data_IF_827877926921
#
_entry.id   IF_827877926921
#
_cell.length_a   1.000
_cell.length_b   1.000
_cell.length_c   1.000
_cell.angle_alpha   90.00
_cell.angle_beta   90.00
_cell.angle_gamma   90.00
#
_symmetry.space_group_name_H-M   'P 1'
#
loop_
_entity.id
_entity.type
_entity.pdbx_description
1 polymer ?
#
# COMPACT_ATOMS: atom_id res chain seq x y z
N UNK A 1 1.61 -16.86 20.43
CA UNK A 1 1.08 -16.97 21.82
C UNK A 1 0.59 -15.33 22.52
N UNK A 2 1.55 -14.91 22.46
CA UNK A 2 1.74 -13.37 22.99
C UNK A 2 0.68 -12.62 22.20
N UNK A 3 0.80 -12.51 20.87
CA UNK A 3 -0.63 -11.49 20.23
C UNK A 3 -1.79 -12.56 20.27
N UNK A 4 -1.99 -13.61 20.41
CA UNK A 4 -3.80 -13.80 20.86
C UNK A 4 -4.26 -13.19 22.14
N UNK A 5 -3.27 -12.59 23.05
CA UNK A 5 -3.33 -12.30 24.45
C UNK A 5 -3.75 -10.74 23.94
N UNK A 6 -2.86 -10.00 22.95
CA UNK A 6 -3.45 -8.69 23.33
C UNK A 6 -4.96 -8.40 22.35
N UNK A 7 -5.43 -9.56 20.98
CA UNK A 7 -6.54 -9.53 20.86
C UNK A 7 -7.81 -9.91 21.79
N UNK A 8 -7.56 -10.85 22.75
CA UNK A 8 -8.87 -10.60 23.85
C UNK A 8 -8.68 -9.73 24.77
N UNK A 9 -7.25 -8.72 24.94
CA UNK A 9 -7.66 -7.78 26.14
C UNK A 9 -8.20 -6.40 25.13
N UNK A 10 -7.89 -6.33 23.90
CA UNK A 10 -8.67 -5.13 23.36
C UNK A 10 -10.51 -5.32 22.95
N UNK A 11 -10.72 -6.50 23.02
CA UNK A 11 -11.92 -6.93 22.71
C UNK A 11 -12.72 -7.14 23.94
N UNK A 12 -11.50 -7.20 25.43
CA UNK A 12 -12.65 -6.93 26.65
C UNK A 12 -12.75 -5.85 26.72
N UNK A 13 -11.69 -4.95 26.28
CA UNK A 13 -12.05 -3.37 25.97
C UNK A 13 -13.27 -2.80 25.60
N UNK A 14 -12.99 -3.24 24.58
CA UNK A 14 -14.44 -2.76 23.73
C UNK A 14 -15.47 -2.74 24.33
N UNK A 15 -15.79 -4.62 24.61
CA UNK A 15 -17.08 -4.89 25.74
C UNK A 15 -17.10 -3.98 26.64
N UNK A 16 -16.38 -3.46 26.89
CA UNK A 16 -16.44 -2.49 28.09
C UNK A 16 -17.18 -1.15 28.05
N UNK A 17 -16.87 -0.84 26.68
CA UNK A 17 -17.74 0.57 26.18
C UNK A 17 -19.17 0.75 26.91
N UNK A 18 -19.17 2.51 27.18
CA UNK A 18 -20.83 2.22 27.07
C UNK A 18 -21.61 2.00 26.02
N UNK A 19 -23.09 2.05 26.32
CA UNK A 19 -24.00 1.42 25.50
C UNK A 19 -24.03 2.95 24.15
N UNK A 20 -23.73 4.43 24.53
CA UNK A 20 -23.31 5.59 23.71
C UNK A 20 -22.53 6.00 23.01
N UNK A 21 -21.51 4.76 23.04
CA UNK A 21 -20.53 4.31 22.35
C UNK A 21 -20.78 3.42 20.93
N UNK A 22 -21.69 2.50 21.35
CA UNK A 22 -21.95 1.88 20.27
C UNK A 22 -22.75 2.07 18.88
N UNK A 23 -23.91 3.44 19.81
CA UNK A 23 -24.88 4.02 19.42
C UNK A 23 -24.16 5.28 18.09
N UNK A 24 -23.27 5.32 18.01
CA UNK A 24 -22.35 5.93 16.95
C UNK A 24 -22.60 5.21 15.38
N UNK A 25 -22.74 5.96 14.19
CA UNK A 25 -22.74 5.33 13.28
C UNK A 25 -21.37 4.14 12.44
N UNK A 26 -20.31 5.25 13.65
CA UNK A 26 -18.91 5.21 12.96
C UNK A 26 -18.59 3.47 13.85
N UNK A 27 -19.49 3.51 14.74
CA UNK A 27 -18.63 2.77 15.86
C UNK A 27 -19.60 1.47 15.99
N UNK A 28 -20.96 0.99 14.78
CA UNK A 28 -21.54 0.13 14.81
C UNK A 28 -20.67 -1.73 14.65
N UNK A 29 -21.77 -2.20 15.37
CA UNK A 29 -20.79 -3.32 15.91
C UNK A 29 -19.99 -4.25 14.83
N UNK A 30 -20.04 -4.31 13.81
CA UNK A 30 -19.71 -4.70 12.02
C UNK A 30 -18.60 -4.06 11.76
N UNK A 31 -18.76 -2.58 11.71
CA UNK A 31 -17.44 -2.19 11.77
C UNK A 31 -16.76 -2.00 12.28
N UNK A 32 -16.96 -2.05 13.56
CA UNK A 32 -15.80 -2.43 14.69
C UNK A 32 -15.23 -3.98 14.72
N UNK A 33 -16.15 -4.96 14.39
CA UNK A 33 -15.24 -5.89 14.06
C UNK A 33 -14.78 -6.06 13.11
N UNK A 34 -15.16 -5.57 12.11
CA UNK A 34 -14.12 -5.74 10.93
C UNK A 34 -13.28 -4.79 10.93
N UNK A 35 -13.05 -3.84 11.33
CA UNK A 35 -11.57 -3.13 11.54
C UNK A 35 -10.65 -3.64 12.56
N UNK A 36 -11.11 -3.98 13.87
CA UNK A 36 -10.61 -4.99 14.68
C UNK A 36 -10.05 -6.00 13.68
N UNK A 37 -10.63 -6.93 13.24
CA UNK A 37 -10.20 -8.25 12.01
C UNK A 37 -8.84 -7.45 11.42
N UNK A 38 -9.31 -6.42 10.69
CA UNK A 38 -7.99 -5.75 9.48
C UNK A 38 -6.98 -5.33 10.46
N UNK A 39 -7.04 -4.75 11.37
CA UNK A 39 -5.77 -4.25 12.56
C UNK A 39 -5.16 -5.44 13.23
N UNK A 40 -5.94 -6.07 13.67
CA UNK A 40 -5.10 -7.46 13.66
C UNK A 40 -4.49 -8.43 13.29
N UNK A 41 -5.34 -8.68 12.13
CA UNK A 41 -4.44 -9.41 11.10
C UNK A 41 -3.37 -8.68 10.60
N UNK A 42 -3.41 -7.38 10.43
CA UNK A 42 -2.03 -6.50 10.23
C UNK A 42 -0.69 -6.10 11.05
N UNK A 43 -1.46 -5.75 12.43
CA UNK A 43 -0.29 -6.12 13.31
C UNK A 43 0.02 -7.65 13.86
N UNK A 44 -0.64 -8.60 13.55
CA UNK A 44 0.39 -10.21 13.13
C UNK A 44 1.26 -10.11 12.52
N UNK A 45 0.65 -9.50 11.15
CA UNK A 45 1.82 -9.95 9.77
C UNK A 45 3.18 -8.96 10.34
N UNK A 46 2.82 -7.28 10.69
CA UNK A 46 3.78 -6.44 11.31
C UNK A 46 4.99 -6.96 12.23
N UNK A 47 4.71 -8.43 12.94
CA UNK A 47 5.31 -8.14 14.42
C UNK A 47 6.02 -9.74 14.03
N UNK A 48 5.12 -10.56 13.39
CA UNK A 48 6.01 -12.05 13.90
C UNK A 48 6.91 -12.03 12.04
N UNK A 49 6.15 -12.13 11.31
CA UNK A 49 6.59 -12.10 10.12
C UNK A 49 7.81 -11.15 9.71
N UNK A 50 7.70 -9.79 9.49
CA UNK A 50 8.43 -8.73 9.11
C UNK A 50 9.45 -8.72 9.78
N UNK A 51 9.26 -9.07 11.07
CA UNK A 51 10.75 -8.65 12.08
C UNK A 51 11.08 -9.90 11.48
N UNK A 52 10.91 -11.28 11.58
CA UNK A 52 11.71 -12.63 11.62
C UNK A 52 12.09 -12.70 10.21
N UNK A 53 11.61 -12.02 8.91
CA UNK A 53 12.22 -11.83 7.46
C UNK A 53 13.89 -10.78 7.88
N UNK A 54 13.46 -9.67 8.75
CA UNK A 54 14.24 -8.49 8.71
C UNK A 54 15.85 -9.61 9.59
N UNK A 55 15.24 -10.33 10.82
CA UNK A 55 16.58 -11.07 11.01
C UNK A 55 17.25 -12.11 10.57
N UNK A 56 16.47 -13.03 9.72
CA UNK A 56 16.81 -13.97 8.50
C UNK A 56 17.81 -13.18 7.63
N UNK A 57 17.52 -12.27 7.02
CA UNK A 57 18.31 -11.52 5.99
C UNK A 57 19.50 -11.01 6.27
N UNK A 58 19.63 -10.03 7.57
CA UNK A 58 20.58 -9.29 8.05
C UNK A 58 21.56 -10.59 8.40
N UNK A 59 21.26 -11.85 9.15
CA UNK A 59 22.10 -13.23 9.63
C UNK A 59 22.76 -13.55 8.24
N UNK A 60 21.19 -13.54 7.22
CA UNK A 60 21.84 -14.42 5.85
C UNK A 60 23.26 -13.40 5.40
N UNK A 61 23.33 -11.84 5.01
CA UNK A 61 24.04 -11.26 4.88
C UNK A 61 25.53 -11.37 5.74
N UNK A 62 25.24 -11.30 7.02
CA UNK A 62 26.64 -11.46 7.66
C UNK A 62 26.99 -12.86 7.90
N UNK A 63 26.45 -13.57 7.51
CA UNK A 63 27.04 -14.98 7.06
C UNK A 63 27.92 -14.76 5.69
N UNK A 64 27.07 -14.23 4.44
CA UNK A 64 27.36 -14.77 3.47
C UNK A 64 29.10 -13.39 3.01
N UNK A 65 28.75 -12.60 3.70
CA UNK A 65 29.93 -11.56 3.97
C UNK A 65 31.32 -12.38 4.77
N UNK A 66 31.02 -12.58 6.00
CA UNK A 66 32.20 -13.86 6.57
C UNK A 66 32.44 -14.54 5.57
N UNK A 67 31.93 -15.62 4.94
CA UNK A 67 32.17 -16.50 4.04
C UNK A 67 33.02 -16.33 3.20
N UNK A 68 32.70 -14.85 2.17
CA UNK A 68 33.04 -14.62 1.19
C UNK A 68 34.92 -14.36 1.68
N UNK A 69 34.87 -13.45 2.69
CA UNK A 69 36.07 -12.77 2.86
C UNK A 69 37.23 -14.11 3.38
N UNK A 70 36.88 -15.40 3.81
CA UNK A 70 37.79 -16.05 3.83
C UNK A 70 37.89 -16.77 3.13
N UNK A 71 37.01 -17.40 2.01
CA UNK A 71 37.17 -17.89 0.84
C UNK A 71 37.68 -17.11 -0.01
N UNK A 72 37.83 -15.98 -0.32
CA UNK A 72 38.52 -15.17 -1.10
C UNK A 72 38.09 -13.79 -1.07
N UNK A 73 38.84 -12.88 -1.00
CA UNK A 73 38.95 -11.86 0.01
C UNK A 73 38.95 -10.79 -1.40
N UNK A 74 39.55 -11.18 -2.72
CA UNK A 74 39.43 -10.27 -3.77
C UNK A 74 38.10 -10.60 -4.77
N UNK A 75 37.47 -11.46 -4.84
CA UNK A 75 36.05 -11.65 -5.13
C UNK A 75 35.18 -10.51 -4.50
N UNK A 76 34.96 -10.99 -3.30
CA UNK A 76 34.36 -10.03 -1.98
C UNK A 76 34.18 -8.79 -2.40
N UNK A 77 35.44 -8.29 -2.45
CA UNK A 77 35.79 -6.70 -2.74
C UNK A 77 35.36 -6.17 -4.25
N UNK A 78 34.89 -6.89 -5.40
CA UNK A 78 34.48 -7.23 -6.28
C UNK A 78 33.04 -6.92 -6.65
N UNK A 79 32.35 -7.98 -5.34
CA UNK A 79 31.00 -7.83 -5.36
C UNK A 79 30.45 -6.42 -4.63
N UNK A 80 31.18 -6.42 -3.46
CA UNK A 80 30.79 -5.50 -2.66
C UNK A 80 30.82 -4.20 -3.45
N UNK A 81 31.60 -3.79 -4.63
CA UNK A 81 32.03 -2.96 -5.42
C UNK A 81 30.61 -2.51 -6.12
N UNK A 82 29.87 -3.63 -6.50
CA UNK A 82 28.75 -3.46 -7.49
C UNK A 82 27.32 -3.36 -6.94
N UNK A 83 27.89 -3.55 -5.76
CA UNK A 83 26.36 -3.53 -4.44
C UNK A 83 26.17 -1.72 -4.79
N UNK A 84 26.62 -0.85 -4.50
CA UNK A 84 26.18 0.21 -4.93
C UNK A 84 25.81 0.84 -6.41
N UNK A 85 26.39 0.03 -7.08
CA UNK A 85 26.00 0.31 -8.35
C UNK A 85 24.68 0.07 -8.93
N UNK A 86 24.01 -1.16 -8.49
CA UNK A 86 22.89 -1.77 -8.39
C UNK A 86 21.75 -1.28 -7.82
N UNK A 87 22.19 -0.75 -6.54
CA UNK A 87 21.49 0.42 -5.61
C UNK A 87 20.93 1.90 -6.45
N UNK A 88 21.72 2.46 -7.04
CA UNK A 88 21.60 3.81 -7.73
C UNK A 88 20.91 3.42 -8.75
N UNK A 89 20.94 2.22 -9.87
CA UNK A 89 19.95 2.26 -10.73
C UNK A 89 18.27 1.53 -10.31
N UNK A 90 18.52 0.80 -9.26
CA UNK A 90 17.23 0.29 -8.02
C UNK A 90 16.41 1.59 -7.97
N UNK A 91 17.37 2.57 -7.23
CA UNK A 91 16.86 3.78 -6.68
C UNK A 91 16.06 4.43 -7.88
N UNK A 92 17.03 5.03 -8.93
CA UNK A 92 16.50 5.75 -9.53
C UNK A 92 15.20 4.93 -10.78
N UNK A 93 15.30 3.99 -10.87
CA UNK A 93 13.96 3.37 -11.22
C UNK A 93 13.02 3.52 -10.53
N UNK A 94 12.85 3.18 -9.36
CA UNK A 94 12.01 3.45 -8.21
C UNK A 94 11.39 5.22 -8.05
N UNK A 95 12.20 5.81 -8.49
CA UNK A 95 12.02 7.18 -8.51
C UNK A 95 11.13 7.08 -9.81
N UNK A 96 11.33 6.76 -11.07
CA UNK A 96 10.87 7.09 -11.91
C UNK A 96 9.84 6.76 -11.78
N UNK A 97 9.56 4.81 -11.66
CA UNK A 97 8.09 4.21 -11.45
C UNK A 97 7.20 5.51 -10.47
N UNK A 98 7.96 5.72 -9.19
CA UNK A 98 6.73 6.54 -8.75
C UNK A 98 6.16 7.76 -9.17
N UNK A 99 7.38 8.43 -9.94
CA UNK A 99 6.77 9.79 -10.54
C UNK A 99 5.98 9.33 -11.80
N UNK A 100 6.20 8.58 -12.17
CA UNK A 100 5.25 7.72 -13.42
C UNK A 100 3.49 7.61 -13.14
N UNK A 101 3.54 6.76 -12.00
CA UNK A 101 2.56 6.48 -11.00
C UNK A 101 2.02 7.66 -10.50
N UNK A 102 2.04 8.52 -9.78
CA UNK A 102 1.74 9.71 -9.71
C UNK A 102 0.97 10.64 -10.51
N UNK A 103 1.95 10.89 -11.90
CA UNK A 103 1.36 11.67 -13.39
C UNK A 103 -0.37 10.73 -13.32
N UNK A 104 0.08 9.27 -13.98
CA UNK A 104 -0.89 8.78 -14.14
C UNK A 104 -2.55 8.77 -13.08
N UNK A 105 -2.10 8.89 -11.76
CA UNK A 105 -3.02 8.94 -10.64
C UNK A 105 -3.78 10.49 -11.15
N UNK A 106 -2.83 11.63 -11.33
CA UNK A 106 -3.66 12.57 -11.27
C UNK A 106 -4.33 13.19 -13.23
N UNK A 107 -4.00 12.20 -14.13
CA UNK A 107 -4.83 12.04 -15.03
C UNK A 107 -6.15 11.15 -15.13
N UNK A 108 -5.92 10.05 -14.05
CA UNK A 108 -7.03 9.07 -13.88
C UNK A 108 -8.13 9.83 -12.77
N UNK A 109 -7.23 10.73 -11.98
CA UNK A 109 -8.30 11.99 -11.15
C UNK A 109 -9.14 12.43 -11.93
N UNK A 110 -8.44 12.90 -12.84
CA UNK A 110 -9.48 14.59 -13.58
C UNK A 110 -10.46 14.11 -14.52
N UNK A 111 -9.65 12.49 -15.66
CA UNK A 111 -10.77 11.38 -16.10
C UNK A 111 -11.91 11.14 -14.96
N UNK A 112 -11.50 10.64 -13.71
CA UNK A 112 -12.90 9.90 -12.81
C UNK A 112 -13.56 11.65 -12.30
N UNK A 113 -13.16 12.64 -12.31
CA UNK A 113 -13.98 13.59 -12.25
C UNK A 113 -15.33 14.22 -13.43
N UNK A 114 -14.58 14.19 -14.68
CA UNK A 114 -15.53 14.39 -15.15
C UNK A 114 -16.58 13.30 -15.80
N UNK A 115 -16.14 11.77 -15.36
CA UNK A 115 -17.17 10.76 -15.49
C UNK A 115 -18.03 11.04 -13.85
N UNK A 116 -17.90 11.42 -12.82
CA UNK A 116 -18.64 11.55 -11.55
C UNK A 116 -19.79 12.95 -12.13
N UNK A 117 -19.41 13.70 -12.82
CA UNK A 117 -20.00 14.81 -12.91
C UNK A 117 -21.27 14.69 -14.13
N UNK A 118 -20.56 13.70 -14.92
CA UNK A 118 -21.25 13.09 -16.30
C UNK A 118 -22.77 12.78 -14.85
N UNK A 119 -22.08 11.39 -14.81
CA UNK A 119 -23.16 10.48 -14.28
C UNK A 119 -24.38 10.90 -13.03
N UNK A 120 -23.57 11.85 -12.23
CA UNK A 120 -24.55 13.17 -11.62
C UNK A 120 -25.72 13.65 -12.26
N UNK A 121 -25.50 14.05 -13.08
CA UNK A 121 -25.97 14.43 -14.23
C UNK A 121 -26.40 14.15 -15.08
N UNK A 122 -26.36 12.62 -15.29
CA UNK A 122 -26.98 12.04 -16.49
C UNK A 122 -27.95 12.50 -17.29
N UNK A 123 -29.17 12.53 -16.50
CA UNK A 123 -30.88 13.05 -17.29
C UNK A 123 -30.57 14.20 -18.09
N UNK A 124 -29.59 15.05 -17.17
CA UNK A 124 -29.39 16.25 -18.20
C UNK A 124 -28.29 16.47 -19.13
N UNK A 125 -27.27 15.45 -19.29
CA UNK A 125 -26.72 15.11 -20.69
C UNK A 125 -27.31 14.04 -21.57
N UNK A 126 -28.27 13.54 -20.98
CA UNK A 126 -28.88 12.57 -21.71
C UNK A 126 -30.15 13.57 -22.68
N UNK A 127 -30.76 14.30 -22.27
CA UNK A 127 -31.55 15.51 -22.55
C UNK A 127 -30.95 16.45 -23.56
N UNK A 128 -29.99 16.77 -23.57
CA UNK A 128 -28.80 17.50 -24.33
C UNK A 128 -28.21 16.51 -25.34
N UNK A 129 -28.43 15.71 -25.68
CA UNK A 129 -27.60 14.70 -26.31
C UNK A 129 -25.95 14.75 -26.94
N UNK A 130 -25.68 15.00 -25.41
CA UNK A 130 -23.90 15.37 -25.69
C UNK A 130 -23.03 14.12 -24.69
N UNK A 131 -23.68 13.02 -24.83
CA UNK A 131 -23.31 12.00 -24.43
C UNK A 131 -21.74 11.64 -25.04
N UNK A 132 -22.02 11.38 -26.18
CA UNK A 132 -20.59 11.53 -27.20
C UNK A 132 -19.61 12.38 -27.23
N UNK A 133 -19.92 13.51 -26.61
CA UNK A 133 -18.85 14.96 -26.17
C UNK A 133 -18.50 14.62 -25.17
N UNK A 134 -19.02 14.13 -24.14
CA UNK A 134 -18.41 13.73 -22.80
C UNK A 134 -17.37 11.99 -23.07
N UNK A 135 -18.30 11.51 -23.54
CA UNK A 135 -17.18 10.73 -23.67
C UNK A 135 -15.75 10.39 -24.35
N UNK A 136 -16.01 11.67 -25.74
CA UNK A 136 -14.23 11.87 -26.87
C UNK A 136 -13.32 12.60 -25.68
N UNK A 137 -14.32 13.77 -24.30
CA UNK A 137 -13.62 14.31 -23.40
C UNK A 137 -12.68 13.05 -22.43
N UNK A 138 -13.32 11.83 -22.17
CA UNK A 138 -12.81 11.25 -21.27
C UNK A 138 -11.94 10.36 -22.09
N UNK A 139 -12.09 9.98 -23.36
CA UNK A 139 -11.09 9.42 -24.01
C UNK A 139 -9.47 10.41 -24.12
N UNK A 140 -10.02 11.45 -24.39
CA UNK A 140 -8.47 12.26 -24.76
C UNK A 140 -8.00 12.49 -23.13
N UNK A 141 -8.50 12.47 -22.00
CA UNK A 141 -7.98 12.59 -20.67
C UNK A 141 -7.56 11.25 -20.24
N UNK A 142 -7.55 10.29 -21.02
CA UNK A 142 -7.14 8.65 -20.96
C UNK A 142 -5.89 8.90 -21.34
N UNK A 143 -6.21 9.23 -22.86
CA UNK A 143 -4.73 8.96 -24.33
C UNK A 143 -3.83 9.90 -23.22
N UNK A 144 -3.38 10.92 -22.16
CA UNK A 144 -2.10 11.61 -22.03
C UNK A 144 -1.29 10.73 -21.38
N UNK A 145 -0.29 10.24 -21.47
CA UNK A 145 0.76 9.40 -20.75
C UNK A 145 1.36 9.87 -19.73
#
# INVERSE_FOLDING_TARGET
>A
MHYINHINLCIRVILRQDMAYFDDQKNNTGALCTRLAVEASAVQGATGIRIGLLLQNFSSLGVGIILGFVYGWALTLMLLGFIPLIGIGEFLQSKLVSEFASKDKKALENAGKVTVEVIQNIRTVAQLTQAEHFGNEYAHLVEIP
#
